data_IF_430196909014
#
_entry.id   IF_430196909014
#
_cell.length_a   1.000
_cell.length_b   1.000
_cell.length_c   1.000
_cell.angle_alpha   90.00
_cell.angle_beta   90.00
_cell.angle_gamma   90.00
#
_symmetry.space_group_name_H-M   'P 1'
#
loop_
_entity.id
_entity.type
_entity.pdbx_description
1 polymer ?
#
# COMPACT_ATOMS: atom_id res chain seq x y z
N UNK A 1 17.44 7.66 -5.95
CA UNK A 1 18.76 8.05 -5.51
C UNK A 1 19.87 7.50 -6.74
N UNK A 2 20.49 8.40 -7.15
CA UNK A 2 21.58 8.38 -8.27
C UNK A 2 22.60 7.78 -7.33
N UNK A 3 23.09 6.36 -7.03
CA UNK A 3 24.24 6.26 -6.46
C UNK A 3 25.02 6.95 -6.92
N UNK A 4 25.77 7.38 -5.82
CA UNK A 4 27.24 8.16 -6.16
C UNK A 4 27.64 8.82 -7.25
N UNK A 5 28.16 10.08 -7.20
CA UNK A 5 28.96 11.06 -8.79
C UNK A 5 30.27 10.67 -8.39
N UNK A 6 30.93 9.34 -7.77
CA UNK A 6 32.37 8.82 -8.01
C UNK A 6 32.40 8.29 -9.36
N UNK A 7 33.32 8.70 -9.74
CA UNK A 7 33.99 8.02 -11.18
C UNK A 7 34.77 6.80 -10.90
N UNK A 8 35.45 6.95 -9.94
CA UNK A 8 36.59 6.36 -8.96
C UNK A 8 36.46 5.40 -8.13
N UNK A 9 36.63 4.18 -7.67
CA UNK A 9 36.74 3.27 -6.53
C UNK A 9 38.27 3.03 -6.43
N UNK A 10 38.76 3.26 -5.26
CA UNK A 10 40.44 2.44 -4.81
C UNK A 10 39.74 0.57 -4.19
N UNK A 11 40.97 0.08 -4.67
CA UNK A 11 41.28 -0.87 -4.43
C UNK A 11 42.03 -1.13 -3.40
N UNK A 12 41.79 -1.71 -1.81
CA UNK A 12 42.33 -1.98 -0.79
C UNK A 12 43.33 -3.23 -0.94
N UNK A 13 44.23 -3.05 -0.92
CA UNK A 13 45.27 -4.18 -0.35
C UNK A 13 45.16 -4.95 0.58
N UNK A 14 45.95 -5.90 0.57
CA UNK A 14 46.42 -6.52 1.88
C UNK A 14 46.96 -6.41 1.97
N UNK A 15 47.70 -7.28 3.05
CA UNK A 15 48.90 -7.44 3.95
C UNK A 15 49.84 -8.20 3.06
N UNK A 16 50.85 -7.92 2.49
CA UNK A 16 51.84 -8.97 2.15
C UNK A 16 51.74 -8.82 0.25
N UNK A 17 51.19 -7.91 -0.17
CA UNK A 17 50.54 -7.48 -1.39
C UNK A 17 51.51 -5.99 -1.97
N UNK A 18 52.42 -6.13 -3.27
CA UNK A 18 53.25 -5.06 -3.75
C UNK A 18 51.85 -4.16 -4.09
N UNK A 19 52.31 -2.66 -3.78
CA UNK A 19 51.46 -1.77 -3.35
C UNK A 19 51.16 -1.56 -5.21
N UNK A 20 49.70 -2.00 -4.84
CA UNK A 20 48.21 -1.76 -6.14
C UNK A 20 48.62 -0.19 -6.48
N UNK A 21 48.60 0.14 -7.96
CA UNK A 21 48.67 1.79 -7.65
C UNK A 21 47.46 2.15 -7.79
N UNK A 22 47.89 3.28 -6.81
CA UNK A 22 46.32 4.12 -6.82
C UNK A 22 45.55 4.40 -7.42
N UNK A 23 45.86 3.87 -8.94
CA UNK A 23 44.87 4.69 -10.09
C UNK A 23 43.17 3.52 -9.35
N UNK A 24 42.53 4.46 -8.63
CA UNK A 24 41.31 3.73 -8.67
C UNK A 24 40.58 3.06 -10.28
N UNK A 25 39.54 2.12 -9.61
CA UNK A 25 38.79 1.33 -10.70
C UNK A 25 37.94 2.18 -11.00
N UNK A 26 37.40 2.18 -12.68
CA UNK A 26 36.15 2.80 -12.51
C UNK A 26 34.76 2.07 -12.07
N UNK A 27 33.99 2.92 -11.65
CA UNK A 27 32.94 2.18 -10.97
C UNK A 27 31.55 1.56 -12.24
N UNK A 28 31.65 0.25 -12.10
CA UNK A 28 31.02 -0.14 -12.63
C UNK A 28 29.66 0.04 -13.24
N UNK A 29 28.85 0.76 -14.00
CA UNK A 29 27.26 1.35 -14.59
C UNK A 29 26.50 0.57 -13.99
N UNK A 30 26.49 -0.61 -13.70
CA UNK A 30 25.26 -1.70 -13.66
C UNK A 30 24.92 -0.67 -11.32
N UNK A 31 25.73 -0.61 -10.80
CA UNK A 31 25.55 0.30 -9.28
C UNK A 31 25.32 1.66 -9.33
N UNK A 32 25.29 2.32 -10.69
CA UNK A 32 24.48 3.09 -11.18
C UNK A 32 22.82 3.13 -11.57
N UNK A 33 22.54 1.91 -11.45
CA UNK A 33 20.93 0.94 -12.03
C UNK A 33 20.15 2.02 -10.98
N UNK A 34 18.50 2.09 -11.68
CA UNK A 34 17.48 2.77 -10.73
C UNK A 34 17.20 1.19 -9.65
N UNK A 35 16.85 2.26 -8.82
CA UNK A 35 15.98 0.83 -7.02
C UNK A 35 15.01 0.59 -7.68
N UNK A 36 14.69 -0.48 -7.36
CA UNK A 36 12.83 -0.91 -7.28
C UNK A 36 12.59 -1.66 -6.27
N UNK A 37 11.84 -1.60 -4.88
CA UNK A 37 11.11 -1.90 -4.12
C UNK A 37 10.60 -2.80 -4.66
N UNK A 38 9.42 -2.87 -5.19
CA UNK A 38 7.77 -2.48 -5.68
C UNK A 38 7.94 -4.73 -5.82
N UNK A 39 8.29 -5.68 -5.14
CA UNK A 39 8.19 -7.00 -5.75
C UNK A 39 7.54 -8.04 -4.50
N UNK A 40 6.26 -8.80 -4.30
CA UNK A 40 5.50 -9.06 -3.49
C UNK A 40 5.64 -10.78 -3.29
N UNK A 41 4.94 -10.93 -1.89
CA UNK A 41 4.65 -11.79 -1.38
C UNK A 41 4.07 -12.80 -0.91
N UNK A 42 3.10 -13.81 -0.69
CA UNK A 42 1.72 -15.03 -0.24
C UNK A 42 2.22 -15.70 0.64
N UNK A 43 1.25 -16.25 1.69
CA UNK A 43 1.05 -17.37 2.93
C UNK A 43 -0.65 -17.88 2.46
N UNK A 44 -0.63 -19.43 2.95
CA UNK A 44 -1.47 -20.18 2.82
C UNK A 44 -2.12 -20.89 4.07
N UNK A 45 -3.23 -21.46 4.28
CA UNK A 45 -3.81 -21.79 5.92
C UNK A 45 -5.15 -22.99 5.11
N UNK A 46 -5.13 -24.16 6.29
CA UNK A 46 -6.73 -24.95 6.46
C UNK A 46 -6.95 -24.76 8.05
N UNK A 47 -8.01 -24.32 8.75
CA UNK A 47 -8.23 -24.01 9.48
C UNK A 47 -10.19 -24.09 9.41
N UNK A 48 -10.64 -25.30 10.53
CA UNK A 48 -12.43 -24.90 10.82
C UNK A 48 -12.97 -26.34 10.20
N UNK A 49 -11.74 -27.08 9.55
CA UNK A 49 -12.74 -28.24 8.49
C UNK A 49 -12.84 -29.69 9.07
N UNK A 50 -12.53 -29.87 10.56
CA UNK A 50 -12.00 -30.51 11.55
C UNK A 50 -13.32 -30.98 12.23
N UNK A 51 -13.89 -30.49 12.16
CA UNK A 51 -15.28 -30.46 13.24
C UNK A 51 -16.24 -31.40 12.89
N UNK A 52 -17.24 -32.50 13.24
CA UNK A 52 -18.15 -33.01 12.96
C UNK A 52 -19.24 -32.18 13.34
N UNK A 53 -20.60 -31.54 12.49
CA UNK A 53 -21.53 -30.90 12.23
C UNK A 53 -22.45 -30.99 11.58
N UNK A 54 -23.68 -31.15 11.79
CA UNK A 54 -25.03 -31.39 11.10
C UNK A 54 -26.05 -29.75 11.37
N UNK A 55 -26.94 -29.85 10.45
CA UNK A 55 -27.98 -28.83 10.25
C UNK A 55 -29.01 -29.26 11.15
N UNK A 56 -29.51 -28.36 12.10
CA UNK A 56 -30.69 -28.86 13.15
C UNK A 56 -32.05 -28.60 11.74
N UNK A 57 -31.93 -28.76 10.64
CA UNK A 57 -32.96 -28.29 9.70
C UNK A 57 -33.98 -27.38 10.09
N UNK A 58 -35.13 -27.63 9.40
CA UNK A 58 -36.58 -26.34 9.80
C UNK A 58 -37.33 -26.67 11.08
N UNK A 59 -38.09 -25.90 11.51
CA UNK A 59 -38.89 -26.25 12.73
C UNK A 59 -38.36 -25.65 14.04
N UNK A 60 -37.14 -25.45 14.26
CA UNK A 60 -36.89 -25.74 15.95
C UNK A 60 -36.29 -23.79 15.62
N UNK A 61 -37.08 -22.71 14.95
CA UNK A 61 -36.90 -21.60 15.14
C UNK A 61 -35.63 -21.17 15.14
N UNK A 62 -34.30 -21.53 14.81
CA UNK A 62 -32.92 -21.26 14.74
C UNK A 62 -32.40 -21.50 13.22
N UNK A 63 -31.21 -21.10 13.03
CA UNK A 63 -30.79 -20.83 11.53
C UNK A 63 -30.50 -22.22 10.90
N UNK A 64 -30.37 -22.48 10.02
CA UNK A 64 -30.02 -23.61 9.74
C UNK A 64 -28.52 -24.22 9.11
N UNK A 65 -27.68 -23.17 9.85
CA UNK A 65 -26.66 -23.49 9.52
C UNK A 65 -25.54 -24.99 10.42
N UNK A 66 -24.79 -25.57 9.61
CA UNK A 66 -24.49 -26.78 10.58
C UNK A 66 -24.20 -26.14 11.99
N UNK A 67 -24.36 -27.43 13.02
CA UNK A 67 -23.72 -26.84 14.15
C UNK A 67 -23.75 -28.67 15.26
N UNK A 68 -22.60 -28.13 15.99
CA UNK A 68 -21.80 -29.22 16.71
C UNK A 68 -22.57 -30.18 17.26
N UNK A 69 -23.08 -31.26 17.14
CA UNK A 69 -23.54 -32.22 18.03
C UNK A 69 -23.43 -32.44 19.37
N UNK A 70 -24.09 -32.93 20.39
CA UNK A 70 -23.73 -33.82 21.48
C UNK A 70 -24.51 -32.67 22.61
N UNK A 71 -24.24 -33.19 24.18
CA UNK A 71 -24.53 -32.79 25.38
C UNK A 71 -23.54 -32.35 26.79
N UNK A 72 -22.82 -31.21 27.26
CA UNK A 72 -22.39 -31.28 28.47
C UNK A 72 -20.82 -30.29 27.69
N UNK A 73 -20.93 -30.39 26.92
CA UNK A 73 -19.91 -29.39 26.40
C UNK A 73 -20.14 -27.91 26.28
N UNK A 74 -19.15 -27.07 26.43
CA UNK A 74 -19.68 -25.27 25.98
C UNK A 74 -20.02 -25.22 24.50
N UNK A 75 -19.63 -26.36 23.71
CA UNK A 75 -19.43 -25.76 22.18
C UNK A 75 -20.49 -26.72 21.51
N UNK A 76 -21.22 -27.39 22.48
CA UNK A 76 -22.11 -28.17 21.54
C UNK A 76 -23.64 -27.04 21.43
N UNK A 77 -24.00 -27.50 19.98
CA UNK A 77 -24.81 -26.71 19.11
C UNK A 77 -24.43 -24.89 19.16
N UNK A 78 -23.30 -24.96 19.17
CA UNK A 78 -22.75 -23.63 18.40
C UNK A 78 -22.64 -23.88 16.69
N UNK A 79 -22.58 -22.66 16.14
CA UNK A 79 -22.60 -23.01 14.46
C UNK A 79 -21.12 -23.08 14.23
N UNK A 80 -20.81 -24.37 12.94
CA UNK A 80 -19.77 -24.89 12.90
C UNK A 80 -19.24 -24.72 11.23
N UNK A 81 -18.48 -25.04 10.74
CA UNK A 81 -18.38 -24.82 9.12
C UNK A 81 -18.18 -23.28 8.86
N UNK A 82 -19.36 -22.63 9.15
CA UNK A 82 -19.39 -20.95 8.43
C UNK A 82 -18.19 -20.11 8.63
N UNK A 83 -17.87 -19.28 7.52
CA UNK A 83 -16.69 -17.87 7.76
C UNK A 83 -17.43 -17.03 8.89
N UNK A 84 -18.39 -17.30 9.38
CA UNK A 84 -18.64 -16.32 10.05
C UNK A 84 -19.05 -17.04 11.74
N UNK A 85 -18.90 -18.33 11.32
CA UNK A 85 -18.70 -19.21 12.96
C UNK A 85 -17.58 -18.96 13.85
N UNK A 86 -17.38 -18.94 14.93
CA UNK A 86 -16.03 -19.49 15.78
C UNK A 86 -15.66 -20.60 15.50
N UNK A 87 -14.42 -20.95 14.94
CA UNK A 87 -13.53 -22.45 14.72
C UNK A 87 -14.47 -22.51 13.34
N UNK A 88 -14.81 -22.15 12.46
CA UNK A 88 -15.40 -22.57 11.53
C UNK A 88 -14.01 -22.08 10.26
N UNK A 89 -14.16 -22.35 9.05
CA UNK A 89 -13.72 -22.42 7.77
C UNK A 89 -13.58 -20.90 7.51
N UNK A 90 -12.32 -20.40 6.89
CA UNK A 90 -12.01 -19.26 5.93
C UNK A 90 -12.94 -19.23 4.86
N UNK A 91 -13.40 -17.89 4.41
CA UNK A 91 -14.27 -18.18 3.19
C UNK A 91 -13.55 -18.38 2.24
N UNK A 92 -13.78 -19.04 0.79
CA UNK A 92 -12.89 -20.07 -0.18
C UNK A 92 -11.58 -20.00 0.26
N UNK A 93 -11.57 -21.41 1.11
CA UNK A 93 -10.24 -21.85 1.71
C UNK A 93 -9.14 -21.86 0.70
N UNK A 94 -8.18 -21.46 0.91
CA UNK A 94 -6.87 -21.82 -0.12
C UNK A 94 -6.79 -23.09 -0.02
N UNK A 95 -6.36 -23.72 -1.26
CA UNK A 95 -5.90 -24.77 -1.79
C UNK A 95 -4.64 -25.14 -2.01
N UNK A 96 -4.23 -26.24 -1.43
CA UNK A 96 -2.80 -26.86 -1.70
C UNK A 96 -1.89 -26.57 -3.28
N UNK A 97 -3.09 -27.05 -3.92
CA UNK A 97 -2.81 -27.00 -5.39
C UNK A 97 -2.81 -26.03 -6.11
N UNK A 98 -2.72 -24.60 -5.09
CA UNK A 98 -2.41 -23.39 -5.93
C UNK A 98 -1.25 -23.71 -6.83
N UNK A 99 -1.43 -22.62 -7.98
CA UNK A 99 -0.32 -22.46 -8.49
C UNK A 99 1.17 -21.87 -7.80
N UNK A 100 2.00 -22.30 -6.82
CA UNK A 100 2.81 -21.09 -5.99
C UNK A 100 3.79 -20.68 -6.77
N UNK A 101 4.86 -21.32 -7.87
CA UNK A 101 5.42 -21.05 -8.49
C UNK A 101 4.97 -20.24 -9.68
N UNK A 102 5.35 -18.73 -9.46
CA UNK A 102 4.91 -18.07 -11.07
C UNK A 102 6.30 -17.60 -11.79
N UNK A 103 6.18 -17.66 -12.91
CA UNK A 103 6.98 -17.39 -14.41
C UNK A 103 7.24 -15.82 -13.90
N UNK A 104 8.49 -15.51 -14.06
CA UNK A 104 8.72 -14.31 -14.01
C UNK A 104 10.01 -14.33 -15.62
N UNK A 105 9.53 -13.24 -15.96
CA UNK A 105 10.31 -12.86 -17.00
C UNK A 105 11.65 -12.25 -17.12
N UNK A 106 12.73 -12.77 -18.00
CA UNK A 106 14.08 -12.75 -18.01
C UNK A 106 14.73 -11.42 -17.64
N UNK A 107 13.54 -10.51 -18.33
CA UNK A 107 14.38 -9.00 -18.39
C UNK A 107 13.67 -8.31 -17.21
N UNK A 108 12.58 -8.77 -16.71
CA UNK A 108 11.94 -7.94 -15.25
C UNK A 108 13.02 -9.00 -14.11
N UNK A 109 13.92 -10.17 -14.49
CA UNK A 109 14.59 -10.84 -13.23
C UNK A 109 16.12 -9.75 -13.37
N UNK A 110 16.78 -9.55 -14.73
CA UNK A 110 17.71 -8.64 -14.71
C UNK A 110 17.91 -7.68 -14.54
N UNK A 111 16.50 -6.92 -14.37
CA UNK A 111 16.10 -5.66 -13.89
C UNK A 111 16.20 -5.53 -12.30
N UNK A 112 16.15 -6.74 -11.52
CA UNK A 112 15.28 -6.82 -10.11
C UNK A 112 17.15 -6.82 -9.59
N UNK A 113 18.26 -8.17 -10.49
CA UNK A 113 19.11 -8.49 -10.18
C UNK A 113 20.17 -6.43 -10.23
N UNK A 114 20.41 -6.07 -10.88
CA UNK A 114 20.46 -4.73 -11.49
C UNK A 114 20.32 -3.22 -10.42
N UNK A 115 18.87 -3.80 -10.14
CA UNK A 115 18.71 -2.64 -9.03
C UNK A 115 19.18 -3.13 -7.74
N UNK A 116 19.08 -4.28 -7.44
CA UNK A 116 19.84 -4.83 -5.59
C UNK A 116 21.25 -4.74 -5.88
N UNK A 117 21.94 -4.83 -7.21
CA UNK A 117 23.64 -4.52 -7.33
C UNK A 117 23.28 -2.82 -6.86
N UNK A 118 22.60 -1.84 -7.93
CA UNK A 118 22.65 -0.44 -7.41
C UNK A 118 22.70 -0.02 -6.08
N UNK A 119 21.42 -0.90 -5.49
CA UNK A 119 21.39 -1.11 -3.79
C UNK A 119 22.38 -1.21 -2.84
N UNK A 120 23.48 -2.06 -3.57
CA UNK A 120 24.64 -2.64 -2.37
C UNK A 120 25.95 -1.15 -2.15
N UNK A 121 26.11 -0.26 -3.30
CA UNK A 121 26.52 0.56 -3.88
C UNK A 121 26.55 1.90 -2.77
N UNK A 122 25.00 1.55 -1.68
CA UNK A 122 24.52 2.88 -1.33
C UNK A 122 24.60 2.80 -0.12
N UNK A 123 25.58 3.40 0.64
CA UNK A 123 25.87 3.13 2.35
C UNK A 123 24.62 3.14 2.85
N UNK A 124 23.50 4.77 2.92
CA UNK A 124 22.31 4.22 3.77
C UNK A 124 21.85 3.29 3.97
N UNK A 125 21.72 2.64 2.74
CA UNK A 125 20.65 1.07 2.41
C UNK A 125 21.34 0.70 3.02
N UNK A 126 22.41 0.13 2.89
CA UNK A 126 23.39 -0.98 3.44
C UNK A 126 23.48 -0.61 5.36
N UNK A 127 23.10 0.70 5.75
CA UNK A 127 23.47 0.90 6.79
C UNK A 127 21.29 0.62 7.79
N UNK A 128 20.57 0.88 6.71
CA UNK A 128 19.19 0.70 7.28
C UNK A 128 18.67 -0.99 6.83
N UNK A 129 19.38 -1.47 6.09
CA UNK A 129 19.45 -3.16 6.30
C UNK A 129 19.88 -3.74 7.50
N UNK A 130 20.73 -2.78 8.48
CA UNK A 130 21.14 -3.02 9.53
C UNK A 130 22.64 -3.63 9.51
N UNK A 131 23.43 -3.65 8.48
CA UNK A 131 25.12 -4.39 8.52
C UNK A 131 25.67 -3.12 9.40
N UNK A 132 26.65 -3.66 9.94
CA UNK A 132 27.38 -2.55 10.32
C UNK A 132 28.91 -2.69 9.31
N UNK A 133 28.95 -1.25 9.14
CA UNK A 133 29.83 -0.82 8.46
C UNK A 133 30.87 0.43 8.87
N UNK A 134 31.10 1.27 9.66
CA UNK A 134 31.51 2.25 10.86
C UNK A 134 32.80 1.83 10.02
N UNK A 135 33.17 0.67 10.28
CA UNK A 135 35.08 0.29 9.85
C UNK A 135 35.34 0.07 8.63
N UNK A 136 34.35 0.44 7.83
CA UNK A 136 34.35 0.47 6.35
C UNK A 136 35.08 1.52 5.43
N UNK A 137 36.21 1.93 5.08
CA UNK A 137 36.89 2.81 4.31
C UNK A 137 36.09 3.53 3.41
N UNK A 138 35.11 2.84 2.24
CA UNK A 138 34.66 3.12 1.16
C UNK A 138 33.65 2.24 0.89
N UNK A 139 32.30 2.81 0.14
CA UNK A 139 31.77 1.84 -0.32
C UNK A 139 31.94 2.31 -2.14
N UNK A 140 31.46 1.57 -2.87
CA UNK A 140 31.49 -0.22 -2.68
C UNK A 140 32.83 -0.75 -2.17
N UNK A 141 33.22 -1.44 -1.72
CA UNK A 141 34.71 -2.10 -0.97
C UNK A 141 35.00 -3.08 -2.14
N UNK A 142 36.15 -2.53 -2.39
CA UNK A 142 36.58 -3.35 -3.32
C UNK A 142 38.03 -4.28 -3.09
N UNK A 143 38.15 -5.09 -2.89
CA UNK A 143 39.66 -5.59 -2.42
C UNK A 143 40.58 -6.19 -3.26
N UNK A 144 41.82 -6.71 -3.41
CA UNK A 144 42.75 -7.16 -3.94
C UNK A 144 42.44 -8.75 -4.38
N UNK A 145 42.92 -9.11 -5.78
CA UNK A 145 42.28 -10.57 -6.24
C UNK A 145 43.20 -11.66 -5.22
N UNK A 146 44.46 -11.16 -4.42
CA UNK A 146 45.03 -11.84 -3.21
C UNK A 146 44.09 -12.57 -2.53
N UNK A 147 43.00 -12.06 -1.89
CA UNK A 147 41.64 -13.05 -1.69
C UNK A 147 41.24 -13.91 -2.20
N UNK A 148 41.34 -14.19 -3.37
CA UNK A 148 40.78 -15.41 -3.93
C UNK A 148 41.77 -16.91 -3.82
N UNK A 149 43.15 -16.30 -3.44
CA UNK A 149 43.98 -17.38 -3.68
C UNK A 149 43.91 -18.07 -1.97
N UNK A 150 43.20 -17.16 -1.29
CA UNK A 150 42.97 -18.08 0.68
C UNK A 150 42.50 -19.15 1.20
N UNK A 151 42.56 -19.70 1.64
CA UNK A 151 42.17 -21.82 1.62
C UNK A 151 41.66 -21.27 3.53
N UNK A 152 42.43 -21.41 4.30
CA UNK A 152 42.01 -20.68 5.58
C UNK A 152 41.07 -20.62 5.94
N UNK A 153 40.06 -20.69 6.81
CA UNK A 153 39.36 -19.51 7.76
C UNK A 153 39.71 -18.66 8.82
N UNK A 154 41.20 -19.08 9.31
CA UNK A 154 41.66 -18.44 9.89
C UNK A 154 42.38 -16.67 9.54
N UNK A 155 42.68 -17.10 8.30
CA UNK A 155 43.69 -16.37 7.22
C UNK A 155 42.23 -15.49 7.04
N UNK A 156 41.03 -15.51 6.59
CA UNK A 156 39.80 -15.08 6.22
C UNK A 156 39.11 -14.08 7.34
N UNK A 157 39.39 -14.75 8.33
CA UNK A 157 38.97 -13.92 9.44
C UNK A 157 40.01 -12.83 9.81
N UNK A 158 41.42 -13.11 9.58
CA UNK A 158 42.18 -11.74 9.79
C UNK A 158 41.96 -10.59 8.87
N UNK A 159 41.62 -11.09 7.65
CA UNK A 159 41.21 -10.07 6.14
C UNK A 159 40.01 -9.28 6.70
N UNK A 160 39.05 -9.76 7.49
CA UNK A 160 37.82 -9.25 7.19
C UNK A 160 38.02 -8.47 8.42
N UNK A 161 39.44 -7.87 9.37
CA UNK A 161 39.34 -7.44 10.41
C UNK A 161 40.01 -6.25 9.77
N UNK A 162 41.31 -6.31 9.09
CA UNK A 162 42.00 -6.03 7.96
C UNK A 162 41.10 -4.82 7.43
N UNK A 163 39.61 -5.15 6.39
CA UNK A 163 39.12 -4.45 5.77
C UNK A 163 37.82 -3.57 6.73
N UNK A 164 38.15 -3.88 7.94
CA UNK A 164 37.04 -3.50 8.42
C UNK A 164 35.35 -4.22 8.52
N UNK A 165 35.42 -5.57 7.73
CA UNK A 165 34.19 -5.78 7.54
C UNK A 165 33.90 -7.35 8.79
N UNK A 166 34.73 -7.25 10.16
CA UNK A 166 34.83 -8.07 10.85
C UNK A 166 33.57 -8.15 12.05
N UNK A 167 32.87 -6.77 12.30
CA UNK A 167 32.23 -6.52 13.15
C UNK A 167 30.81 -6.94 12.32
N UNK A 168 30.41 -6.79 11.29
CA UNK A 168 29.12 -7.42 10.74
C UNK A 168 29.16 -9.19 10.33
N UNK A 169 30.40 -9.97 10.11
CA UNK A 169 30.28 -11.20 10.73
C UNK A 169 30.62 -11.65 11.82
N UNK A 170 30.57 -11.02 12.83
CA UNK A 170 30.65 -11.17 14.05
C UNK A 170 29.32 -11.12 14.40
N UNK A 171 28.61 -9.93 14.75
CA UNK A 171 27.05 -9.63 14.87
C UNK A 171 26.40 -10.81 13.56
N UNK A 172 26.66 -11.18 12.82
CA UNK A 172 26.07 -12.32 12.24
C UNK A 172 26.17 -13.69 12.96
N UNK A 173 27.59 -14.03 13.78
CA UNK A 173 27.78 -14.78 14.23
C UNK A 173 26.12 -15.35 15.55
N UNK A 174 26.98 -13.30 16.58
CA UNK A 174 26.40 -13.69 17.50
C UNK A 174 24.62 -13.65 17.55
N UNK A 175 23.87 -13.57 16.43
CA UNK A 175 22.87 -13.60 15.96
C UNK A 175 21.92 -15.18 16.22
N UNK A 176 22.40 -16.44 15.72
CA UNK A 176 22.40 -17.57 15.73
C UNK A 176 21.95 -17.97 16.93
N UNK A 177 20.56 -18.33 17.07
CA UNK A 177 19.17 -18.50 17.74
C UNK A 177 18.59 -19.18 17.62
N UNK A 178 18.20 -20.34 18.59
CA UNK A 178 16.81 -21.18 18.00
C UNK A 178 15.43 -20.62 18.12
N UNK A 179 15.16 -20.79 16.60
CA UNK A 179 13.41 -20.42 16.08
C UNK A 179 12.61 -20.31 16.69
N UNK A 180 11.68 -18.96 17.61
CA UNK A 180 10.35 -18.97 18.11
C UNK A 180 9.12 -20.20 17.32
N UNK A 181 8.58 -20.55 18.42
CA UNK A 181 7.33 -21.61 17.72
C UNK A 181 7.86 -22.74 16.71
N UNK A 182 7.12 -23.45 16.33
CA UNK A 182 6.88 -24.88 15.73
C UNK A 182 7.77 -25.09 14.49
N UNK A 183 8.47 -24.10 13.94
CA UNK A 183 9.22 -24.12 12.62
C UNK A 183 10.75 -24.86 13.26
N UNK A 184 10.62 -24.55 14.60
CA UNK A 184 12.12 -25.54 15.12
C UNK A 184 12.09 -27.06 14.84
N UNK A 185 10.76 -27.57 14.80
CA UNK A 185 10.41 -29.11 14.41
C UNK A 185 10.55 -29.29 12.94
N UNK A 186 10.38 -28.34 12.01
CA UNK A 186 9.67 -28.16 10.62
C UNK A 186 11.53 -27.90 9.83
N UNK A 187 12.22 -28.45 10.45
CA UNK A 187 13.87 -28.69 9.57
C UNK A 187 14.39 -27.20 9.61
N UNK A 188 13.59 -26.04 10.35
CA UNK A 188 13.90 -24.90 10.61
C UNK A 188 14.53 -24.60 12.28
N UNK A 189 15.33 -24.98 12.77
CA UNK A 189 15.62 -25.04 14.19
C UNK A 189 16.36 -23.82 14.35
N UNK A 190 17.12 -23.58 13.50
CA UNK A 190 18.30 -22.18 13.93
C UNK A 190 17.91 -20.73 13.02
N UNK A 191 17.93 -19.77 13.21
CA UNK A 191 17.69 -18.72 12.29
C UNK A 191 19.06 -17.54 12.77
N UNK A 192 19.30 -17.00 11.63
CA UNK A 192 20.71 -16.16 11.77
C UNK A 192 20.67 -15.13 10.96
N UNK A 193 21.24 -13.97 11.32
CA UNK A 193 20.95 -12.37 10.27
C UNK A 193 22.18 -13.22 9.37
N UNK A 194 22.07 -12.30 8.01
CA UNK A 194 22.86 -12.35 6.80
C UNK A 194 24.10 -11.47 7.05
N UNK A 195 25.62 -11.94 7.12
CA UNK A 195 26.44 -10.92 7.29
C UNK A 195 26.86 -10.26 5.52
N UNK A 196 28.24 -10.14 5.65
CA UNK A 196 28.67 -9.70 4.36
C UNK A 196 28.53 -10.92 3.31
N UNK A 197 28.33 -10.33 1.82
CA UNK A 197 28.20 -11.10 0.69
C UNK A 197 29.68 -10.87 0.00
N UNK A 198 30.74 -12.11 -0.35
CA UNK A 198 31.87 -12.33 -0.72
C UNK A 198 31.72 -11.93 -2.54
N UNK A 199 32.22 -11.57 -3.30
CA UNK A 199 32.35 -11.91 -4.60
C UNK A 199 33.20 -12.10 -5.45
N UNK A 200 33.61 -13.12 -6.06
CA UNK A 200 34.97 -13.58 -6.29
C UNK A 200 34.61 -13.65 -8.27
N UNK A 201 35.74 -13.12 -8.65
CA UNK A 201 35.53 -13.28 -10.64
C UNK A 201 36.54 -14.51 -11.12
N UNK A 202 37.26 -15.73 -10.19
CA UNK A 202 37.40 -16.50 -10.76
C UNK A 202 37.07 -18.09 -10.63
N UNK A 203 36.85 -18.68 -11.88
CA UNK A 203 36.52 -19.46 -11.60
C UNK A 203 37.46 -20.84 -10.76
N UNK A 204 37.33 -21.50 -10.13
CA UNK A 204 37.75 -22.78 -9.07
C UNK A 204 38.58 -21.61 -7.82
N UNK A 205 37.91 -20.75 -7.59
CA UNK A 205 38.75 -19.98 -6.60
C UNK A 205 39.07 -20.58 -5.15
N UNK A 206 39.85 -20.55 -4.42
CA UNK A 206 39.64 -21.38 -3.30
C UNK A 206 38.94 -20.30 -2.23
N UNK A 207 38.53 -18.93 -2.36
CA UNK A 207 38.10 -18.47 -1.43
C UNK A 207 36.91 -18.64 -0.72
N UNK A 208 35.74 -19.66 -1.67
CA UNK A 208 34.73 -20.60 -1.07
C UNK A 208 34.79 -21.47 0.02
N UNK A 209 36.25 -21.88 -0.07
CA UNK A 209 36.81 -22.68 1.12
C UNK A 209 37.05 -21.96 2.67
N UNK A 210 37.61 -21.12 2.42
CA UNK A 210 37.60 -19.85 3.39
C UNK A 210 37.05 -19.43 3.85
N UNK A 211 35.69 -19.05 3.15
CA UNK A 211 34.63 -17.98 3.64
C UNK A 211 33.46 -18.66 4.34
N UNK A 212 32.93 -20.51 3.69
CA UNK A 212 31.50 -20.67 4.12
C UNK A 212 31.27 -21.43 5.42
N UNK A 213 32.60 -21.34 5.92
CA UNK A 213 32.21 -21.94 7.54
C UNK A 213 31.91 -20.42 8.52
N UNK A 214 32.33 -19.45 7.83
CA UNK A 214 32.06 -18.48 8.81
C UNK A 214 30.23 -18.03 8.92
N UNK A 215 29.92 -18.07 9.75
CA UNK A 215 28.44 -17.81 10.18
C UNK A 215 27.92 -16.79 9.39
N UNK A 216 26.69 -16.97 8.41
CA UNK A 216 26.16 -15.46 7.80
C UNK A 216 27.18 -14.66 6.82
N UNK A 217 28.18 -15.27 6.56
CA UNK A 217 28.89 -15.15 5.45
C UNK A 217 28.45 -15.79 4.08
N UNK A 218 28.42 -15.40 3.38
CA UNK A 218 28.04 -15.77 1.73
C UNK A 218 28.59 -15.58 0.70
N UNK A 219 29.19 -16.55 0.01
CA UNK A 219 30.07 -16.00 -1.06
C UNK A 219 29.77 -16.77 -2.88
N UNK A 220 30.02 -15.72 -3.72
CA UNK A 220 29.33 -15.75 -4.87
C UNK A 220 29.89 -15.93 -5.91
N UNK A 221 29.95 -16.37 -7.57
CA UNK A 221 30.48 -15.94 -8.27
C UNK A 221 29.58 -14.64 -8.95
N UNK A 222 30.52 -13.72 -9.32
CA UNK A 222 30.06 -12.72 -10.39
C UNK A 222 29.12 -13.16 -11.71
N UNK A 223 29.22 -13.94 -12.54
CA UNK A 223 28.65 -14.42 -13.51
C UNK A 223 27.21 -15.22 -12.88
N UNK A 224 27.20 -15.79 -11.83
CA UNK A 224 26.07 -16.28 -10.72
C UNK A 224 25.30 -15.52 -9.94
N UNK A 225 25.16 -14.06 -9.93
CA UNK A 225 24.58 -13.40 -9.13
C UNK A 225 23.33 -13.90 -8.82
N UNK A 226 22.63 -14.36 -7.64
CA UNK A 226 21.23 -14.35 -7.24
C UNK A 226 20.75 -13.42 -6.36
N UNK A 227 19.40 -13.15 -7.17
CA UNK A 227 19.06 -11.96 -6.32
C UNK A 227 18.41 -12.43 -4.84
N UNK A 228 18.32 -13.40 -4.31
CA UNK A 228 18.37 -14.12 -3.49
C UNK A 228 19.24 -14.17 -2.55
N UNK A 229 20.61 -13.81 -2.52
CA UNK A 229 21.91 -13.35 -2.11
C UNK A 229 22.04 -11.99 -2.15
N UNK A 230 21.56 -11.04 -2.80
CA UNK A 230 21.50 -9.83 -2.92
C UNK A 230 20.64 -9.11 -2.24
N UNK A 231 19.16 -9.70 -2.05
CA UNK A 231 18.23 -9.31 -1.42
C UNK A 231 17.74 -10.05 -0.43
N UNK A 232 18.40 -11.00 0.62
CA UNK A 232 17.70 -12.14 0.80
C UNK A 232 16.15 -11.01 2.12
N UNK A 233 15.12 -12.25 2.05
CA UNK A 233 14.06 -11.33 2.66
C UNK A 233 13.58 -10.33 1.40
N UNK A 234 13.69 -10.20 0.32
CA UNK A 234 13.15 -8.54 -0.43
C UNK A 234 13.50 -7.34 0.07
N UNK A 235 14.79 -7.72 1.08
CA UNK A 235 15.20 -5.89 1.46
C UNK A 235 16.97 -6.28 0.70
N UNK A 236 16.64 -4.82 0.20
CA UNK A 236 17.90 -4.14 -0.64
C UNK A 236 18.92 -3.92 0.40
N UNK A 237 20.31 -3.36 -0.74
CA UNK A 237 21.43 -3.20 0.27
C UNK A 237 22.03 -3.98 1.43
N UNK A 238 22.17 -5.16 0.92
CA UNK A 238 23.09 -6.01 1.30
C UNK A 238 24.59 -5.74 1.41
N UNK A 239 25.30 -5.52 2.64
CA UNK A 239 27.21 -5.57 2.53
C UNK A 239 27.46 -6.55 1.66
N UNK A 240 28.33 -5.97 0.86
CA UNK A 240 29.44 -7.12 -0.50
C UNK A 240 30.47 -6.27 -0.72
N UNK A 241 31.10 -7.25 -0.64
CA UNK A 241 32.81 -7.25 -0.90
C UNK A 241 33.36 -7.79 -1.90
N UNK A 242 33.90 -6.89 -2.89
CA UNK A 242 34.61 -7.17 -4.25
C UNK A 242 35.60 -7.88 -4.38
N UNK A 243 36.33 -8.56 -5.15
CA UNK A 243 37.37 -8.63 -5.56
C UNK A 243 37.50 -8.11 -6.91
N UNK A 244 39.34 -7.48 -7.34
CA UNK A 244 38.87 -6.40 -8.41
C UNK A 244 38.70 -7.12 -10.06
N UNK A 245 38.83 -8.33 -9.97
CA UNK A 245 38.60 -9.26 -11.18
C UNK A 245 36.86 -8.99 -11.09
N UNK A 246 36.24 -9.41 -9.91
CA UNK A 246 34.69 -9.50 -9.99
C UNK A 246 34.37 -8.11 -10.31
N UNK A 247 34.73 -7.11 -10.10
CA UNK A 247 34.43 -6.17 -10.31
C UNK A 247 34.38 -5.67 -11.49
N UNK A 248 35.52 -5.52 -12.16
CA UNK A 248 36.08 -5.11 -13.81
C UNK A 248 34.68 -5.90 -14.24
N UNK A 249 34.96 -7.69 -14.23
CA UNK A 249 33.88 -8.39 -14.87
C UNK A 249 32.20 -8.01 -14.75
N UNK A 250 31.85 -6.67 -14.14
CA UNK A 250 30.37 -6.79 -14.07
C UNK A 250 29.88 -5.62 -15.38
N UNK A 251 31.01 -5.16 -16.10
CA UNK A 251 30.62 -4.28 -17.52
C UNK A 251 29.86 -5.47 -18.50
N UNK A 252 31.36 -6.40 -18.70
CA UNK A 252 30.93 -7.24 -19.34
C UNK A 252 29.66 -8.26 -18.89
N UNK A 253 29.13 -8.35 -18.27
CA UNK A 253 28.19 -9.15 -17.64
C UNK A 253 26.85 -8.83 -17.75
N UNK A 254 26.84 -6.80 -17.31
CA UNK A 254 25.41 -6.50 -17.27
C UNK A 254 25.66 -5.33 -18.41
N UNK A 255 26.26 -4.96 -19.13
CA UNK A 255 26.50 -3.94 -19.94
C UNK A 255 26.73 -2.68 -19.39
N UNK A 256 26.50 -1.25 -20.29
CA UNK A 256 26.36 -0.39 -19.88
C UNK A 256 25.01 0.91 -20.19
N UNK A 257 24.42 1.84 -19.48
CA UNK A 257 23.18 1.94 -20.29
C UNK A 257 23.55 2.40 -21.88
N UNK A 258 24.56 2.41 -22.07
CA UNK A 258 24.90 3.01 -24.22
C UNK A 258 25.01 1.77 -25.01
N UNK A 259 25.62 0.69 -23.86
CA UNK A 259 26.66 -0.91 -24.41
C UNK A 259 25.95 -1.96 -23.94
N UNK A 260 25.68 -2.89 -24.79
CA UNK A 260 24.72 -3.96 -24.48
C UNK A 260 25.41 -5.30 -23.78
N UNK A 261 25.02 -5.78 -22.99
CA UNK A 261 25.67 -6.63 -22.11
C UNK A 261 26.32 -7.90 -23.27
N UNK A 262 27.72 -8.28 -22.64
CA UNK A 262 28.18 -9.23 -23.91
C UNK A 262 27.76 -10.65 -23.29
N UNK A 263 27.22 -10.84 -21.70
CA UNK A 263 27.04 -12.03 -21.39
C UNK A 263 25.41 -12.54 -21.52
N UNK A 264 24.97 -11.44 -21.54
CA UNK A 264 23.77 -11.61 -20.85
C UNK A 264 22.97 -10.83 -22.25
N UNK A 265 22.86 -11.58 -23.08
CA UNK A 265 22.44 -10.89 -24.71
C UNK A 265 21.30 -10.28 -24.79
N UNK A 266 20.99 -8.87 -25.46
CA UNK A 266 20.08 -8.10 -25.48
C UNK A 266 19.14 -7.56 -24.17
N UNK A 267 20.25 -7.32 -23.17
CA UNK A 267 20.17 -6.35 -21.99
C UNK A 267 20.77 -5.08 -21.97
N UNK A 268 20.31 -4.48 -21.43
CA UNK A 268 20.48 -3.05 -21.63
C UNK A 268 20.26 -2.46 -20.33
N UNK A 269 20.93 -1.70 -19.63
CA UNK A 269 20.54 -0.84 -18.12
C UNK A 269 19.38 0.00 -18.23
N UNK A 270 18.51 -0.58 -17.36
CA UNK A 270 17.73 0.87 -17.45
C UNK A 270 17.64 2.01 -17.08
N UNK A 271 17.42 3.37 -17.75
CA UNK A 271 18.39 4.60 -17.09
C UNK A 271 17.15 5.21 -16.16
N UNK A 272 17.79 5.80 -15.57
CA UNK A 272 16.64 6.59 -14.29
C UNK A 272 15.40 7.59 -14.93
N UNK A 273 14.44 7.47 -14.86
CA UNK A 273 13.70 8.50 -15.31
C UNK A 273 14.24 10.13 -14.71
N UNK A 274 14.65 10.57 -13.75
CA UNK A 274 15.23 11.52 -13.30
C UNK A 274 16.56 11.45 -13.29
N UNK A 275 17.38 12.07 -13.51
CA UNK A 275 19.24 12.08 -13.62
C UNK A 275 19.16 12.65 -11.79
N UNK A 276 18.64 13.66 -11.57
CA UNK A 276 19.04 14.28 -10.21
C UNK A 276 17.55 13.62 -9.46
N UNK A 277 18.09 13.11 -8.37
CA UNK A 277 16.71 12.92 -7.35
C UNK A 277 16.67 13.57 -6.24
N UNK A 278 17.41 14.70 -6.16
CA UNK A 278 16.89 16.02 -4.89
C UNK A 278 15.88 16.83 -5.72
N UNK A 279 14.68 16.79 -5.34
CA UNK A 279 13.25 17.51 -5.68
C UNK A 279 13.51 18.92 -5.52
N UNK A 280 14.18 19.00 -4.50
CA UNK A 280 14.29 20.31 -4.05
C UNK A 280 15.05 21.23 -4.72
N UNK A 281 15.84 20.75 -5.30
CA UNK A 281 17.35 21.35 -5.76
C UNK A 281 16.26 21.66 -6.90
N UNK A 282 15.67 20.76 -7.34
CA UNK A 282 14.97 21.33 -9.29
C UNK A 282 13.68 21.33 -9.43
N UNK A 283 13.14 21.94 -8.03
CA UNK A 283 11.93 22.99 -8.01
C UNK A 283 12.57 24.50 -7.76
N UNK A 284 14.26 24.59 -7.01
CA UNK A 284 14.82 25.84 -7.10
C UNK A 284 15.53 26.11 -7.96
N UNK A 285 15.65 25.30 -9.13
CA UNK A 285 16.11 25.77 -10.42
C UNK A 285 15.59 26.85 -11.04
N UNK A 286 16.77 27.87 -11.56
CA UNK A 286 16.17 28.94 -12.34
C UNK A 286 15.32 28.36 -13.38
N UNK A 287 15.73 27.41 -14.32
CA UNK A 287 14.74 27.41 -15.20
C UNK A 287 13.65 26.68 -15.00
N UNK A 288 13.36 26.54 -13.75
CA UNK A 288 12.05 25.79 -13.19
C UNK A 288 11.11 27.43 -12.79
N UNK A 289 12.02 27.83 -12.13
CA UNK A 289 10.90 29.03 -11.23
C UNK A 289 11.47 30.38 -12.11
N UNK A 290 11.38 30.22 -13.25
CA UNK A 290 11.37 31.03 -14.46
C UNK A 290 9.91 30.98 -14.91
N UNK A 291 9.33 30.08 -15.27
CA UNK A 291 8.53 29.42 -15.40
C UNK A 291 7.11 29.03 -14.65
N UNK A 292 7.68 29.42 -13.41
CA UNK A 292 6.34 29.05 -12.30
C UNK A 292 5.40 30.49 -12.08
N UNK A 293 4.67 30.25 -12.06
CA UNK A 293 3.96 32.09 -11.24
C UNK A 293 4.20 31.84 -9.85
N UNK A 294 4.41 33.42 -9.71
CA UNK A 294 4.92 33.80 -8.23
C UNK A 294 3.74 33.41 -7.63
N UNK A 295 4.11 32.97 -5.64
CA UNK A 295 3.33 32.61 -4.92
C UNK A 295 2.47 33.98 -4.51
N UNK A 296 1.08 33.66 -4.71
CA UNK A 296 -0.27 34.80 -4.11
C UNK A 296 0.08 35.09 -3.01
N UNK A 297 0.97 36.38 -2.46
CA UNK A 297 0.83 36.55 -1.15
C UNK A 297 -0.77 36.43 -0.37
N UNK A 298 -1.34 36.67 -1.36
CA UNK A 298 -3.25 36.87 -1.10
C UNK A 298 -3.96 35.58 -0.96
N UNK A 299 -4.20 35.01 0.12
CA UNK A 299 -5.06 34.06 -0.06
C UNK A 299 -6.41 34.12 -0.41
N UNK A 300 -6.98 34.87 -1.30
CA UNK A 300 -7.99 34.68 -2.21
C UNK A 300 -9.10 34.00 -1.50
N UNK A 301 -9.78 33.67 -0.66
CA UNK A 301 -10.58 32.54 0.14
C UNK A 301 -12.07 32.97 -1.06
N UNK A 302 -12.20 31.34 -1.33
CA UNK A 302 -13.41 31.56 -2.18
C UNK A 302 -14.48 31.90 -1.69
N UNK A 303 -15.05 32.76 -2.35
CA UNK A 303 -16.32 32.85 -1.67
C UNK A 303 -17.15 31.64 -1.60
N UNK A 304 -18.11 31.49 -0.39
CA UNK A 304 -18.94 30.30 -0.07
C UNK A 304 -19.71 30.19 -1.14
N UNK A 305 -20.05 29.13 -1.77
CA UNK A 305 -21.21 29.17 -3.33
C UNK A 305 -22.31 29.29 -2.59
N UNK A 306 -23.06 30.30 -2.68
CA UNK A 306 -24.71 30.33 -1.87
C UNK A 306 -25.36 29.41 -2.70
N UNK A 307 -26.57 28.90 -3.10
CA UNK A 307 -27.29 28.35 -3.36
C UNK A 307 -28.01 29.86 -3.80
N UNK A 308 -28.93 29.74 -4.92
CA UNK A 308 -29.22 30.91 -5.23
C UNK A 308 -30.65 30.89 -5.24
N UNK A 309 -30.94 29.84 -5.26
CA UNK A 309 -32.49 28.80 -4.99
C UNK A 309 -32.64 29.27 -3.67
N UNK A 310 -32.19 29.17 -2.71
CA UNK A 310 -32.57 29.32 -1.02
C UNK A 310 -31.44 30.72 -0.50
N UNK A 311 -30.93 31.50 -1.52
CA UNK A 311 -30.04 32.84 -0.63
C UNK A 311 -30.97 33.89 -1.93
N UNK A 312 -31.39 35.06 -1.49
CA UNK A 312 -31.75 36.26 -2.14
C UNK A 312 -31.04 36.61 -2.50
N UNK A 313 -29.88 36.83 -1.29
CA UNK A 313 -28.43 38.00 -1.76
C UNK A 313 -27.83 37.37 -3.63
N UNK A 314 -27.52 36.11 -3.46
CA UNK A 314 -27.19 35.89 -4.02
C UNK A 314 -27.74 35.65 -5.54
N UNK A 315 -28.99 35.47 -5.46
CA UNK A 315 -30.35 35.69 -6.84
C UNK A 315 -29.69 37.07 -7.42
N UNK A 316 -29.99 38.32 -6.11
CA UNK A 316 -29.75 39.30 -7.06
C UNK A 316 -28.57 40.08 -7.30
N UNK A 317 -27.29 39.44 -6.95
CA UNK A 317 -25.69 39.69 -7.72
C UNK A 317 -25.86 38.80 -8.97
N UNK A 318 -26.98 37.77 -9.26
CA UNK A 318 -26.93 37.39 -10.50
C UNK A 318 -27.81 37.95 -11.32
N UNK A 319 -29.20 38.35 -11.12
CA UNK A 319 -30.29 39.12 -11.33
C UNK A 319 -30.75 40.17 -10.53
N UNK A 320 -30.36 41.46 -10.60
CA UNK A 320 -30.79 42.42 -10.02
C UNK A 320 -32.49 42.67 -10.03
N UNK A 321 -33.22 42.27 -11.10
CA UNK A 321 -34.53 42.77 -11.48
C UNK A 321 -35.41 41.69 -10.59
N UNK A 322 -34.80 40.40 -10.23
CA UNK A 322 -35.57 39.53 -9.26
C UNK A 322 -36.13 40.59 -8.22
N UNK A 323 -35.83 41.27 -7.35
CA UNK A 323 -36.03 42.11 -6.12
C UNK A 323 -37.45 42.81 -6.60
N UNK A 324 -37.56 43.26 -7.52
CA UNK A 324 -38.20 44.35 -8.48
C UNK A 324 -39.73 43.02 -8.54
N UNK A 325 -39.01 42.30 -9.50
CA UNK A 325 -40.20 41.42 -9.89
C UNK A 325 -41.18 40.41 -8.67
N UNK A 326 -40.41 40.54 -7.72
CA UNK A 326 -40.88 39.53 -6.08
C UNK A 326 -41.85 40.60 -5.92
N UNK A 327 -41.41 41.85 -5.80
CA UNK A 327 -42.28 42.58 -5.19
C UNK A 327 -43.37 43.13 -6.01
N UNK A 328 -43.69 42.60 -7.48
CA UNK A 328 -44.60 42.82 -8.07
C UNK A 328 -45.82 41.68 -8.19
N UNK A 329 -44.74 40.39 -7.95
CA UNK A 329 -45.70 39.40 -7.67
C UNK A 329 -46.45 39.32 -6.56
N UNK A 330 -45.86 39.81 -5.23
CA UNK A 330 -46.37 39.97 -4.01
C UNK A 330 -47.69 40.64 -3.86
N UNK A 331 -46.93 41.90 -5.00
CA UNK A 331 -48.73 42.80 -4.93
C UNK A 331 -49.84 42.20 -5.83
N UNK A 332 -49.31 41.96 -6.85
CA UNK A 332 -50.47 41.61 -7.37
C UNK A 332 -51.12 40.28 -6.61
N UNK A 333 -50.00 39.13 -5.81
CA UNK A 333 -51.13 38.08 -5.21
C UNK A 333 -51.90 38.75 -3.98
N UNK A 334 -51.52 39.68 -3.01
CA UNK A 334 -52.37 40.86 -2.70
C UNK A 334 -53.46 41.47 -3.12
N UNK A 335 -53.09 42.16 -4.08
CA UNK A 335 -54.61 42.08 -5.15
C UNK A 335 -55.75 40.96 -5.16
N UNK A 336 -55.23 40.18 -5.91
CA UNK A 336 -55.79 38.88 -5.78
C UNK A 336 -56.75 38.23 -5.00
N UNK A 337 -55.92 38.28 -3.68
CA UNK A 337 -56.76 37.74 -2.56
C UNK A 337 -57.79 39.41 -2.01
N UNK A 338 -57.29 39.98 -1.58
CA UNK A 338 -58.23 41.11 -1.56
C UNK A 338 -59.54 41.06 -2.42
N UNK A 339 -59.37 40.92 -3.99
CA UNK A 339 -60.77 40.90 -4.63
C UNK A 339 -61.35 39.39 -4.50
N UNK A 340 -60.61 38.62 -3.95
CA UNK A 340 -61.23 37.42 -3.68
C UNK A 340 -62.29 37.48 -2.99
N UNK A 341 -61.65 38.15 -1.36
CA UNK A 341 -62.38 38.39 0.17
C UNK A 341 -63.28 39.15 -0.60
N UNK A 342 -63.56 40.87 -1.04
CA UNK A 342 -63.91 41.13 -1.39
C UNK A 342 -65.40 40.77 -2.47
N UNK A 343 -65.05 39.58 -3.18
CA UNK A 343 -65.98 39.03 -4.24
C UNK A 343 -66.92 37.80 -3.28
N UNK A 344 -66.20 37.17 -2.11
CA UNK A 344 -66.41 36.20 -1.13
C UNK A 344 -67.71 36.94 -0.15
N UNK A 345 -66.95 38.12 0.27
CA UNK A 345 -68.17 38.69 1.62
C UNK A 345 -69.65 39.39 0.53
N UNK A 346 -68.85 39.50 -0.71
CA UNK A 346 -70.73 40.27 -1.09
C UNK A 346 -71.13 39.13 -1.66
N UNK A 347 -70.29 37.69 -1.97
CA UNK A 347 -71.50 36.76 -1.70
C UNK A 347 -72.12 35.98 -0.77
N UNK A 348 -71.45 36.25 0.39
CA UNK A 348 -72.07 36.04 1.90
C UNK A 348 -73.16 36.67 1.92
N UNK A 349 -74.55 36.18 1.75
CA UNK A 349 -75.79 36.89 2.29
C UNK A 349 -75.81 36.05 4.02
N UNK A 350 -75.75 37.31 4.44
CA UNK A 350 -76.25 37.23 6.21
C UNK A 350 -77.39 36.01 5.72
N UNK A 351 -77.06 35.01 6.70
CA UNK A 351 -77.91 34.21 6.85
C UNK A 351 -78.52 34.71 8.36
N UNK A 352 -80.28 34.37 7.96
CA UNK A 352 -81.21 34.37 9.31
C UNK A 352 -80.18 33.84 10.39
N UNK A 353 -81.05 34.19 11.53
CA UNK A 353 -80.47 33.74 12.62
C UNK A 353 -81.37 32.32 12.90
N UNK A 354 -82.89 32.13 12.52
CA UNK A 354 -82.82 30.90 12.69
C UNK A 354 -82.27 29.28 11.82
N UNK A 355 -81.91 30.33 10.32
CA UNK A 355 -81.10 29.40 9.62
C UNK A 355 -80.14 29.26 10.10
N UNK A 356 -79.09 30.06 10.74
CA UNK A 356 -77.72 29.78 11.56
C UNK A 356 -77.95 28.93 12.84
N UNK A 357 -79.16 29.13 13.45
CA UNK A 357 -78.95 28.30 14.46
C UNK A 357 -79.55 26.52 13.84
N UNK A 358 -80.40 26.10 12.99
CA UNK A 358 -80.12 25.11 11.78
C UNK A 358 -78.94 24.45 11.52
N UNK A 359 -78.59 25.47 11.03
CA UNK A 359 -77.10 24.66 10.39
C UNK A 359 -75.69 24.36 11.93
N UNK A 360 -75.99 25.20 12.98
CA UNK A 360 -75.08 24.93 14.08
C UNK A 360 -75.61 23.82 14.53
N UNK A 361 -77.00 23.45 14.68
CA UNK A 361 -77.49 22.29 15.54
C UNK A 361 -77.30 20.32 14.08
N UNK A 362 -77.10 21.23 13.13
CA UNK A 362 -77.41 20.44 11.98
C UNK A 362 -75.80 19.51 12.15
N UNK A 363 -75.05 20.57 12.28
CA UNK A 363 -73.59 20.27 12.29
C UNK A 363 -72.96 19.51 13.54
N UNK A 364 -73.96 20.11 14.85
CA UNK A 364 -73.49 19.41 15.58
C UNK A 364 -74.02 17.99 15.92
N UNK A 365 -74.91 17.72 15.52
CA UNK A 365 -75.48 16.61 15.01
C UNK A 365 -74.71 15.48 14.27
N UNK A 366 -74.26 15.62 13.73
CA UNK A 366 -73.05 15.10 12.58
C UNK A 366 -71.54 15.07 13.51
N UNK A 367 -71.73 15.61 13.63
CA UNK A 367 -70.38 16.05 14.59
C UNK A 367 -70.60 14.93 15.84
N UNK A 368 -71.44 14.41 16.25
CA UNK A 368 -72.32 13.55 17.82
C UNK A 368 -72.08 12.00 16.77
N UNK A 369 -72.65 12.01 15.50
CA UNK A 369 -72.31 11.00 14.71
C UNK A 369 -71.19 10.80 14.46
N UNK A 370 -70.61 11.39 14.06
CA UNK A 370 -68.95 11.28 13.70
C UNK A 370 -67.95 10.77 14.72
N UNK A 371 -68.26 10.65 16.19
CA UNK A 371 -67.69 10.73 17.43
C UNK A 371 -68.36 9.12 17.97
N UNK A 372 -69.58 8.62 17.23
CA UNK A 372 -70.22 7.26 17.70
C UNK A 372 -69.31 6.25 17.12
N UNK A 373 -68.70 5.33 17.34
CA UNK A 373 -67.95 4.11 17.70
C UNK A 373 -68.92 3.10 17.02
N UNK A 374 -70.21 3.63 15.76
CA UNK A 374 -70.76 2.81 15.33
C UNK A 374 -70.83 2.49 13.82
N UNK A 375 -70.14 1.95 12.97
CA UNK A 375 -70.68 1.11 12.15
C UNK A 375 -70.32 2.19 10.75
N UNK A 376 -69.84 1.38 9.47
CA UNK A 376 -69.39 1.53 8.44
C UNK A 376 -70.09 2.16 7.37
N UNK A 377 -71.48 2.54 7.54
CA UNK A 377 -72.39 3.41 7.42
C UNK A 377 -72.35 5.08 7.45
N UNK A 378 -71.14 5.57 7.89
CA UNK A 378 -70.61 6.75 7.91
C UNK A 378 -70.59 7.71 7.33
N UNK A 379 -69.69 7.23 5.85
CA UNK A 379 -69.83 7.65 4.43
C UNK A 379 -71.28 7.64 3.49
N UNK A 380 -72.42 6.83 3.77
CA UNK A 380 -73.35 7.09 3.09
C UNK A 380 -74.38 8.26 3.43
N UNK A 381 -74.34 8.34 5.02
CA UNK A 381 -74.94 9.42 6.28
C UNK A 381 -73.98 10.75 5.48
N UNK A 382 -72.84 10.89 5.23
CA UNK A 382 -72.16 12.12 5.06
C UNK A 382 -72.50 12.17 3.94
N UNK A 383 -72.53 11.32 2.72
CA UNK A 383 -72.67 12.07 0.98
C UNK A 383 -74.68 12.44 1.21
N UNK A 384 -75.03 11.82 2.23
CA UNK A 384 -76.95 11.94 2.24
C UNK A 384 -76.75 13.83 3.01
N UNK A 385 -76.03 14.01 3.87
CA UNK A 385 -75.76 15.54 4.62
C UNK A 385 -75.38 16.42 3.53
N UNK A 386 -74.54 15.76 2.03
CA UNK A 386 -74.17 16.97 1.65
C UNK A 386 -74.63 17.18 0.47
N UNK A 387 -75.79 16.42 0.41
CA UNK A 387 -76.86 16.49 -0.54
C UNK A 387 -75.88 15.96 -1.71
N UNK A 388 -75.39 14.86 -1.99
CA UNK A 388 -74.64 14.60 -2.96
C UNK A 388 -75.17 13.29 -3.45
N UNK A 389 -75.87 12.91 -3.18
CA UNK A 389 -76.42 11.56 -3.11
C UNK A 389 -78.23 12.13 -3.42
N UNK A 390 -78.80 11.64 -5.02
CA UNK A 390 -80.08 11.56 -4.75
C UNK A 390 -80.73 11.00 -4.47
#
# INVERSE_FOLDING_TARGET
>A
MAAAARPLVSVKALEGDMATDSAGIQMPQVLRAPIRPDVPYAVSRRAGHQTSAESWGTGRAVSRIPRVPGGGTHRAGQGAFGNMCRGGRMFAPTKIWRRWHRRVNIRLRRIAVASALAATAVPSLVLARGHRIEGVPEFPLVVSDSIESIEKTAQSIKVLKQIGAYADAEKAKDSVAIRAGKGKMRNRRYINRKGPLIVYGTEGSKVVKAFRNLPGVDVANVERLNLLDLAPGGHLGRFVIWTECAFKKLDEVYGGFDTPALKKKGFVLPRPKMANADLSRLINSDEVQSVVKPINKEVKLREARRNPLKNVAAVLKLNPYFGTARKMAALAEAARVKARTEKLDSKRTKLSPEESSKIKAAGKAWYKTMISDSDYTEFENFSKWLGVTQ
#
